data_IF_301720454661
#
_entry.id   IF_301720454661
#
_cell.length_a   1.000
_cell.length_b   1.000
_cell.length_c   1.000
_cell.angle_alpha   90.00
_cell.angle_beta   90.00
_cell.angle_gamma   90.00
#
_symmetry.space_group_name_H-M   'P 1'
#
loop_
_entity.id
_entity.type
_entity.pdbx_description
1 polymer ?
#
# COMPACT_ATOMS: atom_id res chain seq x y z
N UNK A 1 2.96 -8.35 12.21
CA UNK A 1 2.75 -7.01 12.33
C UNK A 1 4.41 -5.97 12.91
N UNK A 2 5.06 -5.18 11.54
CA UNK A 2 6.53 -4.57 12.36
C UNK A 2 5.60 -4.50 14.06
N UNK A 3 7.22 -3.96 14.99
CA UNK A 3 6.93 -4.05 15.98
C UNK A 3 7.10 -2.35 15.91
N UNK A 4 7.08 -1.26 16.87
CA UNK A 4 7.25 0.18 16.72
C UNK A 4 8.93 0.01 16.79
N UNK A 5 9.59 -0.77 17.80
CA UNK A 5 10.63 -0.83 17.99
C UNK A 5 11.43 -1.37 16.64
N UNK A 6 10.78 -1.65 15.51
CA UNK A 6 11.58 -1.86 14.36
C UNK A 6 10.98 -0.80 13.51
N UNK A 7 9.86 -0.33 13.73
CA UNK A 7 9.94 1.40 12.90
C UNK A 7 10.68 2.74 13.00
N UNK A 8 11.20 1.92 14.84
CA UNK A 8 11.86 3.44 14.99
C UNK A 8 13.40 3.21 14.36
N UNK A 9 13.30 1.68 14.82
CA UNK A 9 15.19 1.53 13.91
C UNK A 9 15.07 2.10 12.51
N UNK A 10 14.29 1.67 11.43
CA UNK A 10 14.03 1.73 10.31
C UNK A 10 13.89 3.27 10.04
N UNK A 11 13.08 4.19 10.61
CA UNK A 11 13.33 5.98 10.71
C UNK A 11 14.38 6.66 11.19
N UNK A 12 15.42 6.29 12.04
CA UNK A 12 16.78 6.26 12.18
C UNK A 12 17.82 5.70 10.98
N UNK A 13 17.38 4.89 10.27
CA UNK A 13 18.38 4.73 8.77
C UNK A 13 17.80 5.25 7.69
N UNK A 14 16.55 5.68 7.63
CA UNK A 14 16.09 7.17 6.93
C UNK A 14 16.45 8.32 7.24
N UNK A 15 16.95 8.48 8.62
CA UNK A 15 17.33 9.99 8.59
C UNK A 15 18.69 9.94 8.45
N UNK A 16 19.66 8.93 8.36
CA UNK A 16 20.74 8.82 7.68
C UNK A 16 20.96 8.93 6.38
N UNK A 17 20.05 7.79 5.88
CA UNK A 17 19.79 8.50 4.52
C UNK A 17 19.77 9.65 4.07
N UNK A 18 18.50 10.46 4.35
CA UNK A 18 18.16 11.84 4.16
C UNK A 18 19.61 12.85 4.16
N UNK A 19 19.55 12.80 5.37
CA UNK A 19 20.92 13.68 5.96
C UNK A 19 22.20 13.22 4.83
N UNK A 20 22.52 12.20 4.53
CA UNK A 20 23.40 11.80 3.56
C UNK A 20 23.07 12.52 1.88
N UNK A 21 21.84 12.26 1.18
CA UNK A 21 21.61 12.23 -0.45
C UNK A 21 20.58 13.06 0.00
N UNK A 22 19.39 13.66 0.53
CA UNK A 22 18.63 14.55 0.70
C UNK A 22 18.64 15.82 0.41
N UNK A 23 20.26 16.18 -0.02
CA UNK A 23 20.99 17.64 -0.06
C UNK A 23 20.84 18.58 -1.20
N UNK A 24 20.70 19.68 -0.62
CA UNK A 24 20.29 20.14 -2.30
C UNK A 24 21.40 20.35 -3.95
N UNK A 25 22.44 19.87 -3.36
CA UNK A 25 24.19 19.26 -4.03
C UNK A 25 23.73 18.11 -4.98
N UNK A 26 22.60 17.45 -4.83
CA UNK A 26 22.34 16.04 -5.23
C UNK A 26 21.09 16.16 -5.86
N UNK A 27 20.26 17.43 -6.11
CA UNK A 27 18.77 17.52 -6.65
C UNK A 27 19.28 17.30 -8.12
N UNK A 28 20.15 17.91 -8.84
CA UNK A 28 20.06 17.41 -10.22
C UNK A 28 20.75 16.14 -10.82
N UNK A 29 21.13 14.88 -9.56
CA UNK A 29 21.40 13.58 -10.16
C UNK A 29 21.09 13.39 -11.55
N UNK A 30 21.56 12.64 -12.17
CA UNK A 30 21.17 11.94 -13.09
C UNK A 30 21.01 10.45 -12.81
N UNK A 31 20.25 9.49 -13.87
CA UNK A 31 19.63 8.44 -13.56
C UNK A 31 20.52 7.11 -13.11
N UNK A 32 22.17 7.52 -13.73
CA UNK A 32 23.04 6.64 -12.93
C UNK A 32 23.67 6.90 -11.74
N UNK A 33 23.85 8.04 -11.32
CA UNK A 33 24.39 8.78 -10.20
C UNK A 33 23.58 8.52 -9.01
N UNK A 34 21.95 8.52 -9.68
CA UNK A 34 20.44 8.41 -8.78
C UNK A 34 20.43 6.45 -8.23
N UNK A 35 21.04 5.84 -9.50
CA UNK A 35 20.97 4.40 -9.05
C UNK A 35 22.21 4.10 -8.24
N UNK A 36 23.64 4.68 -8.00
CA UNK A 36 23.95 4.87 -6.69
C UNK A 36 23.71 4.80 -5.55
N UNK A 37 22.80 5.91 -5.06
CA UNK A 37 21.92 6.26 -3.89
C UNK A 37 20.84 5.58 -3.60
N UNK A 38 20.35 4.63 -4.70
CA UNK A 38 18.99 3.58 -4.16
C UNK A 38 19.53 2.37 -4.23
N UNK A 39 20.96 2.17 -4.69
CA UNK A 39 21.68 0.73 -4.01
C UNK A 39 21.26 1.11 -2.71
N UNK A 40 22.13 2.50 -2.35
CA UNK A 40 22.16 2.42 -0.62
C UNK A 40 21.32 2.20 -0.06
N UNK A 41 20.02 3.04 -0.42
CA UNK A 41 18.55 2.65 -0.07
C UNK A 41 18.15 1.43 0.42
N UNK A 42 18.46 0.50 -0.97
CA UNK A 42 18.22 -0.79 -1.02
C UNK A 42 19.23 -1.87 0.15
N UNK A 43 20.68 -1.54 0.17
CA UNK A 43 21.27 -2.22 1.38
C UNK A 43 21.20 -1.34 2.73
N UNK A 44 21.20 -0.31 3.55
CA UNK A 44 21.53 0.02 4.51
C UNK A 44 20.19 0.21 5.11
N UNK A 45 18.92 0.97 4.26
CA UNK A 45 17.78 1.20 5.01
C UNK A 45 16.82 0.00 5.13
N UNK A 46 16.94 -0.80 3.72
CA UNK A 46 15.62 -2.14 3.20
C UNK A 46 16.63 -3.19 3.75
N UNK A 47 17.83 -3.42 3.78
CA UNK A 47 18.71 -4.51 4.45
C UNK A 47 19.02 -5.17 3.43
N UNK A 48 18.91 -5.16 2.27
CA UNK A 48 19.36 -6.33 1.40
C UNK A 48 20.59 -6.35 1.62
N UNK A 49 21.12 -7.29 0.67
CA UNK A 49 22.77 -7.76 0.32
C UNK A 49 23.01 -7.69 -0.90
N UNK A 50 24.08 -6.61 -0.85
CA UNK A 50 24.48 -6.25 -2.72
C UNK A 50 25.41 -7.49 -3.25
N UNK A 51 24.79 -7.65 -4.48
CA UNK A 51 25.38 -8.75 -5.53
C UNK A 51 24.88 -9.95 -5.51
N UNK A 52 24.52 -10.70 -3.65
CA UNK A 52 23.36 -11.65 -3.36
C UNK A 52 21.74 -11.84 -3.89
N UNK A 53 21.07 -10.49 -3.48
CA UNK A 53 19.95 -10.45 -3.45
C UNK A 53 19.33 -9.40 -4.68
N UNK A 54 20.33 -8.11 -4.46
CA UNK A 54 19.69 -7.45 -5.83
C UNK A 54 20.80 -7.36 -6.63
N UNK A 55 19.79 -7.85 -7.86
CA UNK A 55 20.30 -8.19 -9.81
C UNK A 55 20.21 -6.94 -9.94
N UNK A 56 21.39 -6.34 -10.87
CA UNK A 56 21.29 -5.12 -11.46
C UNK A 56 21.08 -5.96 -13.11
N UNK A 57 20.59 -4.32 -13.74
CA UNK A 57 20.48 -4.64 -15.28
C UNK A 57 20.00 -6.69 -15.68
N UNK A 58 18.68 -6.69 -15.23
CA UNK A 58 18.10 -8.06 -15.48
C UNK A 58 17.61 -7.63 -16.85
N UNK A 59 18.16 -8.13 -18.10
CA UNK A 59 17.58 -8.32 -19.18
C UNK A 59 16.43 -9.52 -19.24
N UNK A 60 15.36 -9.58 -19.44
CA UNK A 60 14.31 -10.74 -20.32
C UNK A 60 13.79 -10.39 -21.74
N UNK A 61 13.48 -10.50 -22.52
CA UNK A 61 13.08 -10.36 -24.18
C UNK A 61 12.98 -8.92 -24.31
N UNK A 62 14.00 -8.28 -24.11
CA UNK A 62 14.50 -7.30 -24.74
C UNK A 62 14.21 -5.59 -23.82
N UNK A 63 13.52 -6.24 -22.47
CA UNK A 63 13.13 -5.25 -21.31
C UNK A 63 14.24 -5.28 -20.28
N UNK A 64 14.62 -4.39 -19.76
CA UNK A 64 15.57 -4.14 -18.83
C UNK A 64 14.80 -3.81 -17.49
N UNK A 65 15.19 -4.35 -16.55
CA UNK A 65 14.50 -3.50 -14.93
C UNK A 65 16.13 -3.34 -14.10
N UNK A 66 16.19 -1.98 -13.43
CA UNK A 66 17.21 -1.80 -12.99
C UNK A 66 17.95 -2.26 -11.64
N UNK A 67 16.89 -3.08 -10.81
CA UNK A 67 17.33 -3.82 -9.71
C UNK A 67 16.23 -5.01 -9.82
N UNK A 68 16.27 -5.88 -9.70
CA UNK A 68 15.56 -6.96 -9.26
C UNK A 68 15.90 -7.69 -7.68
N UNK A 69 15.26 -7.60 -6.84
CA UNK A 69 15.45 -7.93 -5.45
C UNK A 69 14.98 -9.55 -5.24
N UNK A 70 15.65 -10.58 -5.54
CA UNK A 70 15.68 -11.64 -4.96
C UNK A 70 16.28 -12.40 -3.71
N UNK A 71 15.34 -13.09 -3.15
CA UNK A 71 15.65 -13.91 -1.94
C UNK A 71 15.33 -15.20 -1.82
N UNK A 72 16.27 -16.31 -1.38
CA UNK A 72 15.92 -17.81 -1.43
C UNK A 72 15.37 -18.25 -3.02
N UNK A 73 15.95 -17.48 -4.49
CA UNK A 73 15.63 -17.70 -5.73
C UNK A 73 14.69 -17.38 -6.14
N UNK A 74 13.12 -16.80 -4.92
CA UNK A 74 12.24 -16.18 -5.82
C UNK A 74 12.04 -14.65 -5.66
N UNK A 75 12.06 -14.06 -7.21
CA UNK A 75 11.70 -12.80 -7.23
C UNK A 75 11.10 -11.81 -6.49
N UNK A 76 10.77 -11.05 -5.63
CA UNK A 76 10.27 -9.80 -4.90
C UNK A 76 9.86 -8.33 -5.48
N UNK A 77 10.73 -7.84 -5.91
CA UNK A 77 10.50 -6.77 -6.35
C UNK A 77 11.74 -6.54 -7.85
N UNK A 78 10.37 -5.73 -8.75
CA UNK A 78 10.78 -4.61 -9.52
C UNK A 78 11.33 -3.51 -9.17
N UNK A 79 12.27 -3.08 -9.30
CA UNK A 79 12.78 -1.32 -8.83
C UNK A 79 13.01 -0.30 -10.07
N UNK A 80 12.43 0.49 -10.41
CA UNK A 80 12.66 1.24 -11.13
C UNK A 80 13.38 2.22 -10.48
N UNK A 81 14.53 3.00 -11.68
CA UNK A 81 15.23 4.41 -10.54
C UNK A 81 15.39 5.46 -12.07
N UNK A 82 14.51 6.45 -11.46
CA UNK A 82 14.73 7.59 -12.78
C UNK A 82 15.56 8.96 -12.21
N UNK A 83 15.84 9.59 -13.09
CA UNK A 83 17.05 11.01 -12.58
C UNK A 83 16.06 11.39 -11.27
N UNK A 84 16.92 12.00 -10.08
CA UNK A 84 16.57 12.58 -9.27
C UNK A 84 15.91 14.16 -9.35
N UNK A 85 15.90 14.91 -10.55
CA UNK A 85 15.33 15.96 -10.88
C UNK A 85 14.34 15.17 -11.35
N UNK A 86 13.63 14.20 -11.80
CA UNK A 86 12.69 13.99 -12.30
C UNK A 86 11.47 13.95 -11.27
N UNK A 87 10.15 14.61 -11.55
CA UNK A 87 9.00 14.01 -11.03
C UNK A 87 8.55 12.46 -11.34
N UNK A 88 7.62 11.57 -10.68
CA UNK A 88 7.64 10.56 -10.12
C UNK A 88 6.44 10.26 -11.69
N UNK A 89 5.87 9.39 -12.25
CA UNK A 89 4.74 9.53 -12.79
C UNK A 89 3.88 8.18 -13.25
N UNK A 90 3.27 7.63 -13.91
CA UNK A 90 2.54 6.14 -14.33
C UNK A 90 3.33 6.29 -15.62
N UNK A 91 3.58 6.80 -16.25
CA UNK A 91 4.59 6.79 -17.69
C UNK A 91 5.92 5.84 -17.45
N UNK A 92 6.77 6.59 -16.66
CA UNK A 92 7.64 5.83 -16.00
C UNK A 92 7.34 3.76 -15.71
N UNK A 93 6.02 3.41 -15.56
CA UNK A 93 5.89 2.10 -15.04
C UNK A 93 5.92 1.09 -15.81
N UNK A 94 5.58 1.20 -17.42
CA UNK A 94 4.95 0.61 -18.43
C UNK A 94 6.32 -0.25 -18.57
N UNK A 95 7.33 -0.46 -18.44
CA UNK A 95 8.54 -1.30 -18.94
C UNK A 95 8.56 -2.40 -17.46
N UNK A 96 8.44 -1.43 -16.61
CA UNK A 96 8.63 -2.56 -15.44
C UNK A 96 7.28 -3.22 -14.87
N UNK A 97 6.20 -3.40 -15.52
CA UNK A 97 4.83 -3.63 -15.60
C UNK A 97 5.13 -4.73 -16.58
N UNK A 98 5.53 -4.50 -17.43
CA UNK A 98 5.60 -5.68 -18.72
C UNK A 98 6.86 -6.25 -18.29
N UNK A 99 7.68 -6.68 -17.31
CA UNK A 99 8.63 -7.13 -17.04
C UNK A 99 8.35 -7.63 -15.75
N UNK A 100 7.39 -6.99 -14.94
CA UNK A 100 7.08 -7.25 -13.64
C UNK A 100 5.82 -9.00 -13.95
N UNK A 101 5.14 -8.71 -15.10
CA UNK A 101 3.78 -9.84 -15.59
C UNK A 101 5.08 -10.52 -16.28
N UNK A 102 6.09 -10.64 -17.20
CA UNK A 102 6.70 -11.89 -17.96
C UNK A 102 7.53 -12.88 -16.68
N UNK A 103 7.97 -11.76 -15.35
CA UNK A 103 8.50 -12.56 -14.46
C UNK A 103 7.99 -12.76 -13.36
N UNK A 104 5.82 -12.89 -13.74
CA UNK A 104 5.37 -13.47 -12.01
C UNK A 104 5.59 -12.54 -10.67
N UNK A 105 6.30 -11.32 -10.99
CA UNK A 105 6.93 -10.45 -9.79
C UNK A 105 5.65 -9.45 -9.19
N UNK A 106 4.99 -9.11 -8.31
CA UNK A 106 3.43 -8.63 -7.65
C UNK A 106 4.03 -7.63 -7.55
N UNK A 107 5.35 -6.69 -7.22
CA UNK A 107 5.84 -5.55 -6.79
C UNK A 107 6.60 -4.78 -7.82
N UNK A 108 6.08 -3.35 -8.12
CA UNK A 108 7.43 -2.74 -8.63
C UNK A 108 7.72 -1.13 -7.41
N UNK A 109 8.64 -1.26 -7.11
CA UNK A 109 9.06 0.16 -6.87
C UNK A 109 9.37 1.07 -7.72
N UNK A 110 8.98 2.30 -7.86
CA UNK A 110 9.79 3.45 -8.62
C UNK A 110 10.01 4.94 -8.26
N UNK A 111 11.29 4.85 -7.98
CA UNK A 111 11.97 5.96 -7.03
C UNK A 111 12.90 6.36 -8.36
N UNK A 112 13.13 8.10 -7.20
CA UNK A 112 13.96 8.76 -7.35
C UNK A 112 15.04 9.34 -6.60
N UNK A 113 15.20 8.30 -5.91
CA UNK A 113 16.15 8.27 -4.41
C UNK A 113 15.13 9.47 -3.09
N UNK A 114 14.47 10.22 -3.73
CA UNK A 114 13.70 10.94 -2.98
C UNK A 114 12.06 10.53 -2.27
N UNK A 115 11.54 10.56 -3.80
CA UNK A 115 10.51 9.54 -3.76
C UNK A 115 10.31 8.29 -3.93
N UNK A 116 9.67 7.31 -3.09
CA UNK A 116 9.70 6.10 -3.70
C UNK A 116 7.73 5.56 -3.55
N UNK A 117 7.50 5.78 -4.64
CA UNK A 117 6.31 4.89 -5.22
C UNK A 117 5.98 3.27 -5.83
N UNK A 118 5.45 2.95 -4.59
CA UNK A 118 5.01 1.29 -4.50
C UNK A 118 3.66 0.81 -4.88
N UNK A 119 4.13 0.22 -6.30
CA UNK A 119 2.80 -0.57 -7.12
C UNK A 119 2.49 -2.08 -6.68
N UNK A 120 1.38 -2.21 -6.77
CA UNK A 120 0.75 -3.94 -6.89
C UNK A 120 0.63 -3.85 -8.68
N UNK A 121 0.94 -5.25 -8.97
CA UNK A 121 1.01 -5.53 -10.28
C UNK A 121 -0.50 -6.38 -10.18
N UNK A 122 -1.46 -5.96 -11.07
CA UNK A 122 -2.71 -6.94 -10.90
C UNK A 122 -2.92 -8.16 -12.54
N UNK A 123 -2.40 -9.19 -11.95
CA UNK A 123 -2.64 -9.67 -13.33
C UNK A 123 -4.24 -10.41 -13.81
N UNK A 124 -4.66 -8.92 -14.26
CA UNK A 124 -5.87 -9.20 -14.76
C UNK A 124 -5.66 -9.44 -16.57
N UNK A 125 -6.93 -8.71 -17.31
CA UNK A 125 -6.48 -8.97 -18.82
C UNK A 125 -7.48 -7.56 -19.01
N UNK A 126 -7.02 -6.92 -19.39
CA UNK A 126 -5.47 -6.75 -19.14
C UNK A 126 -4.97 -6.69 -17.90
N UNK A 127 -3.63 -6.45 -18.08
CA UNK A 127 -2.41 -6.42 -16.83
C UNK A 127 -2.26 -4.88 -16.62
N UNK A 128 -2.91 -4.93 -14.96
CA UNK A 128 -2.83 -3.41 -14.52
C UNK A 128 -1.70 -3.01 -13.49
N UNK A 129 -1.59 -1.95 -12.76
CA UNK A 129 -1.01 -1.66 -12.11
C UNK A 129 -1.61 -0.56 -10.81
N UNK A 130 -1.65 -1.24 -9.67
CA UNK A 130 -2.33 -0.28 -9.09
C UNK A 130 -1.06 0.55 -7.49
N UNK A 131 -1.08 2.14 -7.43
CA UNK A 131 -0.10 2.71 -6.57
C UNK A 131 -0.56 2.00 -5.07
N UNK A 132 -0.12 1.79 -3.98
CA UNK A 132 -0.42 0.86 -2.96
C UNK A 132 0.01 2.31 -2.17
N UNK A 133 1.25 2.80 -2.20
CA UNK A 133 1.42 3.99 -1.56
C UNK A 133 2.66 5.06 -2.21
N UNK A 134 2.81 6.02 -1.41
CA UNK A 134 3.73 6.97 -1.82
C UNK A 134 4.16 8.09 -0.93
N UNK A 135 5.89 8.24 -0.79
CA UNK A 135 6.06 8.96 0.00
C UNK A 135 7.30 9.86 -0.77
N UNK A 136 7.71 11.39 -0.44
CA UNK A 136 8.32 11.53 -0.88
C UNK A 136 9.25 11.94 0.82
N UNK A 137 10.17 11.26 0.01
CA UNK A 137 11.02 11.60 1.67
C UNK A 137 11.92 12.98 2.28
N UNK A 138 11.68 14.29 0.95
CA UNK A 138 12.15 15.05 1.47
C UNK A 138 11.23 15.98 2.19
N UNK A 139 9.80 15.45 2.23
CA UNK A 139 8.37 16.13 2.93
C UNK A 139 8.77 15.92 4.22
N UNK A 140 8.81 16.65 4.84
CA UNK A 140 8.43 16.49 6.14
C UNK A 140 6.97 15.39 6.95
N UNK A 141 6.18 15.71 6.56
CA UNK A 141 5.12 15.07 6.84
C UNK A 141 5.12 13.75 6.25
N UNK A 142 5.63 13.62 4.48
CA UNK A 142 5.60 12.07 4.22
C UNK A 142 6.93 11.55 4.76
N UNK A 143 7.57 12.30 5.61
CA UNK A 143 8.92 11.32 6.01
C UNK A 143 8.51 11.00 7.46
N UNK A 144 7.86 11.63 8.19
CA UNK A 144 7.08 11.19 8.99
C UNK A 144 6.45 9.60 9.51
N UNK A 145 5.57 9.74 8.38
CA UNK A 145 4.75 8.60 8.18
C UNK A 145 5.36 7.33 7.56
N UNK A 146 6.44 7.78 6.53
CA UNK A 146 7.21 6.57 5.73
C UNK A 146 7.37 5.29 6.51
N UNK A 147 7.74 5.46 7.53
CA UNK A 147 8.50 4.21 7.99
C UNK A 147 7.41 3.48 8.09
N UNK A 148 6.31 3.74 8.58
CA UNK A 148 4.71 2.95 9.10
C UNK A 148 4.75 1.87 7.83
N UNK A 149 5.13 2.47 6.59
CA UNK A 149 4.85 1.58 5.53
C UNK A 149 6.04 1.01 4.67
N UNK A 150 7.34 1.61 4.80
CA UNK A 150 8.76 1.66 4.03
C UNK A 150 8.68 0.14 4.88
N UNK A 151 8.61 0.01 6.09
CA UNK A 151 8.87 -1.25 6.49
C UNK A 151 9.07 -2.41 6.25
N UNK A 152 7.53 -2.77 5.45
CA UNK A 152 7.18 -3.63 4.08
C UNK A 152 7.95 -3.88 3.58
N UNK A 153 8.84 -3.56 3.24
CA UNK A 153 9.79 -3.58 1.87
C UNK A 153 11.44 -3.54 2.51
N UNK A 154 11.63 -3.74 3.85
CA UNK A 154 12.75 -4.44 4.41
C UNK A 154 12.78 -5.74 4.44
N UNK A 155 13.64 -6.42 4.07
CA UNK A 155 14.53 -7.98 3.41
C UNK A 155 13.74 -8.71 4.97
N UNK A 156 13.75 -8.17 6.18
CA UNK A 156 12.97 -8.94 7.38
C UNK A 156 11.50 -9.29 6.93
N UNK A 157 10.71 -8.37 6.32
CA UNK A 157 9.00 -8.04 6.25
C UNK A 157 9.01 -8.73 5.18
N UNK A 158 9.98 -9.17 4.04
CA UNK A 158 9.54 -9.71 2.95
C UNK A 158 9.75 -11.09 3.16
N UNK A 159 10.77 -11.62 3.72
CA UNK A 159 10.72 -12.74 4.16
C UNK A 159 9.68 -13.75 5.00
N UNK A 160 8.92 -12.46 5.59
CA UNK A 160 7.96 -13.18 6.50
C UNK A 160 6.40 -12.56 5.97
N UNK A 161 6.06 -12.66 4.17
CA UNK A 161 5.18 -12.38 3.75
C UNK A 161 4.76 -10.74 4.41
N UNK A 162 5.06 -10.04 5.21
CA UNK A 162 4.17 -9.03 5.67
C UNK A 162 3.72 -8.03 5.10
N UNK A 163 4.52 -7.93 3.35
CA UNK A 163 3.55 -6.83 2.61
C UNK A 163 2.43 -7.50 1.63
N UNK A 164 2.51 -8.93 1.27
CA UNK A 164 1.76 -9.71 0.93
C UNK A 164 0.46 -9.63 1.91
N UNK A 165 0.26 -9.59 3.09
CA UNK A 165 -0.61 -9.94 4.52
C UNK A 165 -1.07 -8.48 4.29
N UNK A 166 -0.36 -6.96 4.29
CA UNK A 166 -0.62 -5.74 3.78
C UNK A 166 -1.76 -5.99 2.87
N UNK A 167 -1.30 -6.05 2.06
CA UNK A 167 -2.02 -5.57 1.00
C UNK A 167 -3.77 -6.66 0.60
N UNK A 168 -3.43 -8.04 1.37
CA UNK A 168 -4.77 -8.91 1.73
C UNK A 168 -5.65 -7.85 2.09
N UNK A 169 -5.38 -7.49 3.81
CA UNK A 169 -5.89 -6.72 3.72
C UNK A 169 -6.53 -5.24 3.87
N UNK A 170 -5.41 -4.50 2.75
CA UNK A 170 -6.17 -3.18 2.01
C UNK A 170 -7.00 -3.39 1.16
N UNK A 171 -7.23 -4.87 0.34
CA UNK A 171 -7.62 -5.29 -0.46
C UNK A 171 -9.26 -5.25 -0.17
N UNK A 172 -9.11 -6.49 1.06
CA UNK A 172 -10.32 -6.41 1.50
C UNK A 172 -11.43 -5.13 2.10
N UNK A 173 -10.50 -4.49 2.86
CA UNK A 173 -11.17 -3.48 3.22
C UNK A 173 -10.96 -2.10 1.96
N UNK A 174 -10.86 -2.16 1.20
CA UNK A 174 -11.18 -0.86 -0.10
C UNK A 174 -12.80 -0.97 -0.05
N UNK A 175 -12.64 0.10 -0.25
CA UNK A 175 -14.64 0.61 -0.33
C UNK A 175 -15.17 -0.14 -1.52
N UNK A 176 -14.69 -0.60 -2.56
CA UNK A 176 -15.14 -1.47 -3.42
C UNK A 176 -15.70 -2.72 -3.13
N UNK A 177 -14.95 -3.37 -2.28
CA UNK A 177 -14.69 -4.94 -1.91
C UNK A 177 -15.74 -4.94 -0.42
N UNK A 178 -15.68 -3.85 0.32
CA UNK A 178 -16.20 -3.74 1.65
C UNK A 178 -17.97 -3.66 1.19
N UNK A 179 -18.17 -2.91 0.24
CA UNK A 179 -19.23 -2.42 -0.66
C UNK A 179 -20.23 -3.54 -1.14
N UNK A 180 -19.36 -4.14 -1.46
CA UNK A 180 -20.52 -5.76 -1.86
C UNK A 180 -20.48 -6.75 -0.66
N UNK A 181 -19.53 -6.52 0.34
CA UNK A 181 -20.26 -7.21 1.67
C UNK A 181 -21.29 -6.93 2.26
N UNK A 182 -21.80 -5.44 2.46
CA UNK A 182 -22.74 -4.78 2.42
C UNK A 182 -24.21 -5.42 1.83
N UNK A 183 -24.08 -6.41 1.06
CA UNK A 183 -25.31 -7.00 -0.08
C UNK A 183 -25.53 -8.40 0.80
N UNK A 184 -24.34 -8.67 1.06
CA UNK A 184 -24.36 -10.18 2.09
C UNK A 184 -25.56 -10.26 2.80
N UNK A 185 -26.57 -11.55 2.45
CA UNK A 185 -27.62 -11.59 3.25
C UNK A 185 -27.70 -12.09 4.60
N UNK A 186 -26.59 -12.16 5.58
CA UNK A 186 -26.44 -12.09 6.69
C UNK A 186 -26.38 -10.46 7.14
N UNK A 187 -25.88 -9.56 6.55
CA UNK A 187 -25.93 -8.36 6.38
C UNK A 187 -27.49 -7.55 6.64
N UNK A 188 -28.30 -8.00 5.61
CA UNK A 188 -29.43 -7.64 5.51
C UNK A 188 -30.15 -8.22 6.54
N UNK A 189 -30.22 -9.66 6.88
CA UNK A 189 -31.13 -10.10 7.77
C UNK A 189 -30.65 -9.31 8.93
N UNK A 190 -29.34 -9.25 9.39
CA UNK A 190 -29.10 -8.24 10.61
C UNK A 190 -29.82 -6.68 10.61
N UNK A 191 -29.70 -5.94 9.57
CA UNK A 191 -30.14 -4.83 9.43
C UNK A 191 -31.48 -4.62 9.56
N UNK A 192 -32.74 -5.80 8.60
CA UNK A 192 -34.00 -5.89 9.09
C UNK A 192 -34.43 -6.45 10.98
N UNK A 193 -33.60 -6.94 11.42
CA UNK A 193 -33.71 -7.48 12.80
C UNK A 193 -33.39 -5.77 13.15
N UNK A 194 -32.67 -5.03 13.43
CA UNK A 194 -32.58 -4.09 14.00
C UNK A 194 -33.51 -3.09 14.18
N UNK A 195 -33.40 -2.96 12.56
CA UNK A 195 -34.91 -2.18 12.32
C UNK A 195 -36.28 -2.31 13.01
N UNK A 196 -36.35 -3.92 12.26
CA UNK A 196 -37.41 -4.18 13.31
C UNK A 196 -37.83 -4.01 15.09
N UNK A 197 -36.63 -4.48 15.54
CA UNK A 197 -36.55 -3.41 17.02
C UNK A 197 -37.04 -2.46 17.19
N UNK A 198 -36.50 -1.57 16.34
CA UNK A 198 -36.18 -0.01 16.64
C UNK A 198 -37.68 0.34 16.19
N UNK A 199 -38.38 0.54 15.03
CA UNK A 199 -39.41 0.76 14.56
C UNK A 199 -40.80 -0.10 14.91
N UNK A 200 -40.94 -1.48 14.84
CA UNK A 200 -41.79 -2.36 15.30
C UNK A 200 -42.94 -2.63 13.79
N UNK A 201 -41.60 -2.81 12.34
CA UNK A 201 -41.89 -2.47 11.12
C UNK A 201 -41.18 -3.56 10.78
N UNK A 202 -41.95 -4.64 9.88
CA UNK A 202 -41.06 -5.28 9.12
C UNK A 202 -40.80 -4.87 7.41
N UNK A 203 -39.28 -4.94 7.26
CA UNK A 203 -38.65 -4.18 5.74
C UNK A 203 -38.59 -5.79 5.15
N UNK A 204 -38.85 -5.83 3.94
CA UNK A 204 -38.29 -6.64 2.76
C UNK A 204 -36.98 -6.58 2.64
N UNK A 205 -36.56 -7.40 1.63
CA UNK A 205 -34.85 -7.94 1.21
C UNK A 205 -34.57 -6.31 0.16
N UNK A 206 -35.71 -6.54 -0.71
CA UNK A 206 -35.33 -5.64 -1.45
C UNK A 206 -34.86 -3.83 -1.07
N UNK A 207 -36.04 -3.28 0.36
CA UNK A 207 -36.33 -2.35 0.74
C UNK A 207 -34.67 -2.04 1.30
N UNK A 208 -34.08 -2.73 2.54
CA UNK A 208 -33.34 -3.04 2.47
C UNK A 208 -31.91 -2.43 1.49
N UNK A 209 -31.64 -3.51 0.60
CA UNK A 209 -30.69 -3.52 -0.64
C UNK A 209 -30.91 -2.29 -1.09
N UNK A 210 -31.59 -1.50 -1.49
CA UNK A 210 -31.81 -0.44 -2.20
C UNK A 210 -31.28 1.07 -1.47
N UNK A 211 -31.53 1.33 0.05
CA UNK A 211 -30.84 1.97 1.02
C UNK A 211 -29.25 1.64 1.38
N UNK A 212 -29.47 0.31 1.00
CA UNK A 212 -27.61 -0.09 1.26
C UNK A 212 -26.83 0.74 0.31
N UNK A 213 -27.58 0.58 -1.56
CA UNK A 213 -26.87 1.73 -2.26
C UNK A 213 -27.31 2.97 -2.74
N UNK A 214 -28.46 3.36 -2.07
CA UNK A 214 -28.15 4.90 -1.74
C UNK A 214 -27.42 5.66 -0.78
N UNK A 215 -27.02 4.66 0.13
CA UNK A 215 -25.62 5.18 1.03
C UNK A 215 -24.72 4.80 0.27
N UNK A 216 -24.23 4.01 -0.89
CA UNK A 216 -22.92 3.59 -1.37
C UNK A 216 -22.88 5.03 -2.36
N UNK A 217 -23.84 4.78 -3.01
CA UNK A 217 -24.13 6.05 -4.40
C UNK A 217 -23.99 7.31 -4.11
N UNK A 218 -24.26 8.02 -3.13
CA UNK A 218 -25.17 9.40 -2.44
C UNK A 218 -23.70 10.03 -1.66
N UNK A 219 -22.90 9.45 -1.44
CA UNK A 219 -21.59 9.77 -0.51
C UNK A 219 -21.75 10.46 0.49
N UNK A 220 -23.11 9.87 1.34
CA UNK A 220 -23.80 10.41 2.70
C UNK A 220 -22.49 11.11 3.82
N UNK A 221 -22.52 12.28 4.21
CA UNK A 221 -21.41 12.89 4.76
C UNK A 221 -21.99 12.64 5.96
N UNK A 222 -20.75 11.76 6.94
CA UNK A 222 -21.13 11.11 8.48
C UNK A 222 -19.87 11.09 8.77
N UNK A 223 -19.98 11.47 10.12
CA UNK A 223 -18.59 11.81 10.69
C UNK A 223 -18.26 10.48 11.25
N UNK A 224 -16.65 9.99 10.93
CA UNK A 224 -16.64 9.06 11.23
C UNK A 224 -16.41 8.42 12.89
N UNK A 225 -17.17 7.39 13.33
CA UNK A 225 -17.07 7.13 14.33
C UNK A 225 -15.76 6.45 14.82
N UNK A 226 -15.22 7.04 16.11
CA UNK A 226 -14.41 6.15 17.00
C UNK A 226 -14.31 4.74 17.28
N UNK A 227 -15.32 4.22 17.23
CA UNK A 227 -15.74 3.08 17.36
C UNK A 227 -17.25 2.58 17.62
N UNK A 228 -17.75 1.13 17.30
CA UNK A 228 -18.82 0.75 16.95
C UNK A 228 -19.82 1.57 17.67
N UNK A 229 -21.03 2.28 17.41
CA UNK A 229 -22.06 2.36 18.11
C UNK A 229 -22.91 0.98 19.13
N UNK A 230 -22.69 1.44 20.25
CA UNK A 230 -23.55 0.63 21.20
C UNK A 230 -24.52 0.80 21.25
N UNK A 231 -25.29 -0.17 20.96
CA UNK A 231 -27.17 0.21 21.37
C UNK A 231 -27.08 0.68 23.22
N UNK A 232 -27.80 1.87 22.97
CA UNK A 232 -28.24 2.46 23.71
C UNK A 232 -29.08 1.66 24.69
N UNK A 233 -28.62 1.10 26.04
CA UNK A 233 -29.51 0.71 27.03
C UNK A 233 -30.74 0.97 27.13
N UNK A 234 -31.77 0.52 26.41
CA UNK A 234 -33.23 0.84 27.04
C UNK A 234 -33.06 1.52 28.57
N UNK A 235 -32.85 2.20 28.90
CA UNK A 235 -33.45 2.65 30.99
C UNK A 235 -34.77 2.12 30.85
N UNK A 236 -35.00 1.09 31.64
CA UNK A 236 -36.58 0.60 32.19
C UNK A 236 -36.47 1.64 33.02
N UNK A 237 -37.29 2.72 32.79
CA UNK A 237 -38.43 4.07 33.73
C UNK A 237 -39.33 3.16 34.64
N UNK A 238 -39.00 2.76 35.09
CA UNK A 238 -40.19 1.93 36.29
C UNK A 238 -41.03 3.25 36.88
N UNK A 239 -41.75 3.65 36.22
CA UNK A 239 -42.90 4.71 36.71
C UNK A 239 -43.74 3.92 38.10
N UNK A 240 -43.56 4.25 39.46
CA UNK A 240 -44.33 3.65 40.23
C UNK A 240 -45.87 4.32 40.34
#
# INVERSE_FOLDING_TARGET
MATELQIKALEQKLRVYKKRYLKKQYEDLDESATRLMVNVFLTDVLGYKELDEIKTEYRIRGEYADYVIQLARKKHFVVEVKAMQLDLNDRHLRQSVNYAANEGIDWIILTNGKEVDVYKVIFSKPIESQKVFSFDLSNPEDFKKAPEFLIYLTKKSVLRSELENFWKRFEVLCPTQLSKNLYAIEVVRFLKKILKKKTKLTFNDENILDSIYRIITLKIESVKPKAPIQPKKSGVTHFL
#
